data_IF_816968224295
#
_entry.id   IF_816968224295
#
_cell.length_a   1.000
_cell.length_b   1.000
_cell.length_c   1.000
_cell.angle_alpha   90.00
_cell.angle_beta   90.00
_cell.angle_gamma   90.00
#
_symmetry.space_group_name_H-M   'P 1'
#
loop_
_entity.id
_entity.type
_entity.pdbx_description
1 polymer ?
#
# COMPACT_ATOMS: atom_id res chain seq x y z
N UNK A 1 -9.23 -6.47 -11.63
CA UNK A 1 -8.84 -5.73 -10.94
C UNK A 1 -7.74 -4.36 -10.49
N UNK A 2 -6.72 -4.53 -10.98
CA UNK A 2 -5.78 -3.81 -10.97
C UNK A 2 -6.43 -2.79 -12.26
N UNK A 3 -7.07 -2.94 -13.16
CA UNK A 3 -7.34 -2.11 -14.46
C UNK A 3 -8.36 -1.71 -13.86
N UNK A 4 -9.05 -2.14 -13.32
CA UNK A 4 -10.35 -0.66 -12.70
C UNK A 4 -10.15 0.07 -12.02
N UNK A 5 -8.94 -0.38 -11.06
CA UNK A 5 -8.56 0.71 -10.19
C UNK A 5 -7.58 1.55 -10.68
N UNK A 6 -7.14 1.07 -11.77
CA UNK A 6 -6.25 2.43 -12.44
C UNK A 6 -6.99 3.69 -12.75
N UNK A 7 -8.03 2.88 -13.36
CA UNK A 7 -8.76 4.11 -14.05
C UNK A 7 -10.05 4.48 -12.93
N UNK A 8 -10.20 4.26 -11.70
CA UNK A 8 -10.84 4.89 -10.97
C UNK A 8 -9.85 5.78 -10.02
N UNK A 9 -8.79 5.81 -9.77
CA UNK A 9 -7.89 6.25 -9.05
C UNK A 9 -7.10 6.94 -9.64
N UNK A 10 -6.86 7.98 -10.22
CA UNK A 10 -5.60 9.07 -10.19
C UNK A 10 -4.35 8.74 -10.75
N UNK A 11 -3.85 9.73 -9.88
CA UNK A 11 -2.20 9.66 -9.20
C UNK A 11 -2.24 8.28 -9.02
N UNK A 12 -2.57 7.59 -7.95
CA UNK A 12 -2.39 6.50 -7.63
C UNK A 12 -2.54 5.20 -7.88
N UNK A 13 -3.71 5.28 -9.30
CA UNK A 13 -3.61 4.49 -10.16
C UNK A 13 -2.70 4.32 -11.54
N UNK A 14 -2.08 5.37 -11.72
CA UNK A 14 -0.90 6.02 -12.96
C UNK A 14 0.09 5.41 -12.14
N UNK A 15 0.01 5.41 -10.61
CA UNK A 15 1.72 4.59 -10.12
C UNK A 15 1.33 3.26 -10.01
N UNK A 16 0.06 2.83 -9.82
CA UNK A 16 -0.19 1.24 -9.78
C UNK A 16 0.04 0.50 -11.13
N UNK A 17 -0.57 1.20 -12.26
CA UNK A 17 -0.05 0.86 -13.18
C UNK A 17 1.05 0.47 -13.85
N UNK A 18 2.31 1.52 -13.69
CA UNK A 18 3.67 1.37 -13.82
C UNK A 18 4.03 -0.03 -12.70
N UNK A 19 3.69 0.14 -11.90
CA UNK A 19 4.38 -1.22 -10.95
C UNK A 19 3.77 -2.65 -11.59
N UNK A 20 2.58 -2.43 -12.06
CA UNK A 20 2.12 -3.62 -12.38
C UNK A 20 2.57 -3.90 -13.85
N UNK A 21 3.29 -2.91 -15.13
CA UNK A 21 3.74 -2.95 -15.91
C UNK A 21 5.54 -3.52 -15.79
N UNK A 22 6.11 -2.97 -14.52
CA UNK A 22 7.35 -3.47 -14.26
C UNK A 22 7.52 -5.12 -13.81
N UNK A 23 6.40 -5.48 -13.31
CA UNK A 23 6.59 -7.04 -12.61
C UNK A 23 5.98 -8.32 -13.72
N UNK A 24 5.04 -7.18 -14.41
CA UNK A 24 4.85 -8.28 -15.84
C UNK A 24 5.24 -8.20 -17.10
N UNK A 25 6.29 -7.14 -17.34
CA UNK A 25 6.78 -7.17 -18.56
C UNK A 25 8.23 -8.45 -18.86
N UNK A 26 8.31 -8.45 -20.58
CA UNK A 26 9.79 -9.43 -20.46
C UNK A 26 11.08 -9.45 -19.98
N UNK A 27 11.10 -8.04 -19.09
CA UNK A 27 12.11 -8.02 -17.99
C UNK A 27 11.67 -7.51 -16.89
N UNK A 28 11.11 -8.06 -16.38
CA UNK A 28 10.76 -7.90 -14.87
C UNK A 28 12.12 -6.89 -14.11
N UNK A 29 10.95 -5.88 -13.91
CA UNK A 29 12.21 -4.47 -12.78
C UNK A 29 11.45 -5.25 -11.24
N UNK A 30 11.20 -6.02 -10.42
CA UNK A 30 11.09 -6.47 -9.28
C UNK A 30 11.32 -5.55 -8.21
N UNK A 31 12.55 -4.72 -7.91
CA UNK A 31 12.67 -3.70 -7.39
C UNK A 31 11.93 -2.09 -7.38
N UNK A 32 11.77 -2.25 -8.82
CA UNK A 32 10.81 -0.74 -9.35
C UNK A 32 9.76 -1.16 -9.41
N UNK A 33 9.06 -2.21 -9.50
CA UNK A 33 7.58 -2.48 -9.05
C UNK A 33 7.46 -2.42 -7.84
N UNK A 34 8.02 -3.59 -6.82
CA UNK A 34 8.25 -2.73 -5.05
C UNK A 34 7.78 -1.26 -4.75
N UNK A 35 8.62 -0.61 -5.42
CA UNK A 35 8.84 0.84 -4.89
C UNK A 35 8.03 1.62 -5.65
N UNK A 36 7.38 1.37 -6.57
CA UNK A 36 6.19 1.86 -7.02
C UNK A 36 4.91 1.63 -6.60
N UNK A 37 4.58 0.22 -6.12
CA UNK A 37 3.64 -0.42 -5.58
C UNK A 37 3.57 0.68 -4.15
N UNK A 38 4.44 0.61 -3.41
CA UNK A 38 4.83 1.46 -1.67
C UNK A 38 4.12 2.92 -2.12
N UNK A 39 4.84 4.01 -3.25
CA UNK A 39 4.54 4.85 -3.63
C UNK A 39 3.13 5.12 -4.19
N UNK A 40 1.94 3.78 -4.74
CA UNK A 40 0.56 4.22 -5.08
C UNK A 40 0.01 3.71 -3.77
N UNK A 41 1.01 3.09 -2.78
CA UNK A 41 -0.44 3.25 -1.76
C UNK A 41 -0.43 4.53 -0.90
N UNK A 42 0.91 4.84 -0.64
CA UNK A 42 1.00 6.22 -0.41
C UNK A 42 0.21 7.54 -1.08
N UNK A 43 0.22 7.28 -1.76
CA UNK A 43 -0.34 8.50 -2.74
C UNK A 43 -2.18 8.06 -3.04
N UNK A 44 -2.58 7.14 -2.17
CA UNK A 44 -4.32 6.86 -1.90
C UNK A 44 -3.97 6.85 -0.63
N UNK A 45 -3.28 6.77 -0.08
CA UNK A 45 -3.73 7.37 1.22
C UNK A 45 -3.55 8.36 2.40
N UNK A 46 -1.99 9.19 1.90
CA UNK A 46 -1.53 10.15 2.21
C UNK A 46 -3.14 11.37 2.66
N UNK A 47 -3.68 11.63 1.48
CA UNK A 47 -4.85 12.81 1.26
C UNK A 47 -6.15 11.98 2.61
N UNK A 48 -6.06 11.15 2.70
CA UNK A 48 -7.04 10.74 3.73
C UNK A 48 -6.89 10.83 4.87
N UNK A 49 -5.67 10.05 5.01
CA UNK A 49 -5.03 10.08 6.78
C UNK A 49 -4.55 11.26 7.30
N UNK A 50 -3.33 12.25 6.37
CA UNK A 50 -2.41 13.31 6.51
C UNK A 50 -2.42 14.10 5.99
N UNK A 51 -3.59 14.68 5.03
CA UNK A 51 -3.98 15.91 4.27
C UNK A 51 -2.99 16.90 4.20
N UNK A 52 -2.67 16.95 5.48
CA UNK A 52 -1.17 18.66 5.64
C UNK A 52 -0.03 18.01 5.45
N UNK A 53 0.29 16.68 5.41
CA UNK A 53 1.63 15.98 5.22
C UNK A 53 1.86 15.07 4.13
N UNK A 54 2.20 16.41 2.91
CA UNK A 54 2.23 15.62 1.67
C UNK A 54 3.41 14.44 1.26
N UNK A 55 4.66 14.59 1.71
CA UNK A 55 5.60 14.02 1.85
C UNK A 55 5.16 12.34 3.06
N UNK A 56 4.26 11.99 3.29
CA UNK A 56 4.15 11.08 4.78
C UNK A 56 4.30 9.88 3.92
N UNK A 57 5.41 8.75 4.63
CA UNK A 57 5.47 7.69 3.91
C UNK A 57 4.51 6.95 4.19
N UNK A 58 4.63 5.30 3.96
CA UNK A 58 3.35 4.37 4.44
C UNK A 58 4.07 3.96 6.05
N UNK A 59 5.07 4.45 6.39
CA UNK A 59 5.67 4.04 7.72
C UNK A 59 4.87 5.36 8.72
N UNK A 60 5.07 6.40 8.38
CA UNK A 60 4.57 7.50 8.90
C UNK A 60 2.60 7.26 9.23
N UNK A 61 2.34 7.10 8.07
CA UNK A 61 0.64 6.44 7.62
C UNK A 61 0.26 5.66 8.55
N UNK A 62 0.59 4.76 8.77
CA UNK A 62 0.65 3.52 9.88
C UNK A 62 0.27 3.72 10.98
N UNK A 63 1.94 4.66 11.39
CA UNK A 63 1.56 5.37 12.69
C UNK A 63 0.57 6.12 13.03
N UNK A 64 0.12 7.18 12.47
CA UNK A 64 -0.65 8.03 12.78
C UNK A 64 -2.14 7.06 12.63
N UNK A 65 -2.74 6.05 11.86
CA UNK A 65 -3.73 5.33 11.91
C UNK A 65 -3.75 4.52 13.14
N UNK A 66 -2.41 3.89 13.54
CA UNK A 66 -2.58 3.00 15.08
C UNK A 66 -2.92 3.93 16.14
N UNK A 67 -2.33 5.45 15.92
CA UNK A 67 -2.48 6.31 16.87
C UNK A 67 -4.43 6.82 17.35
N UNK A 68 -4.69 6.32 15.81
CA UNK A 68 -6.26 6.78 15.85
C UNK A 68 -7.38 5.93 16.20
N UNK A 69 -6.82 4.74 15.75
CA UNK A 69 -7.18 3.68 16.62
C UNK A 69 -8.85 2.88 15.95
N UNK A 70 -9.23 3.56 15.15
CA UNK A 70 -10.88 3.86 14.77
C UNK A 70 -10.85 3.35 13.46
N UNK A 71 -9.82 2.94 12.41
CA UNK A 71 -10.12 2.82 11.41
C UNK A 71 -10.46 1.74 10.60
N UNK A 72 -11.41 1.11 10.09
CA UNK A 72 -12.10 0.22 9.57
C UNK A 72 -12.14 -0.30 8.77
N UNK A 73 -11.71 -1.37 7.98
CA UNK A 73 -11.40 -2.65 6.86
C UNK A 73 -13.50 -2.82 6.55
N UNK A 74 -13.00 -2.43 5.21
CA UNK A 74 -14.33 -2.69 4.35
C UNK A 74 -15.02 -4.18 4.73
N UNK A 75 -14.95 -4.46 5.80
CA UNK A 75 -15.46 -6.13 5.79
C UNK A 75 -15.73 -6.33 7.28
N UNK A 76 -16.69 -7.72 7.77
CA UNK A 76 -17.34 -7.85 9.16
C UNK A 76 -15.89 -7.60 9.90
N UNK A 77 -16.15 -7.05 11.13
CA UNK A 77 -14.87 -7.26 11.91
C UNK A 77 -15.54 -8.66 12.96
N UNK A 78 -13.98 -8.75 13.44
CA UNK A 78 -13.72 -10.25 14.53
C UNK A 78 -13.56 -9.95 15.50
N UNK A 79 -13.55 -10.52 16.68
CA UNK A 79 -12.66 -9.91 17.47
C UNK A 79 -11.26 -10.60 17.51
N UNK A 80 -10.71 -11.68 16.84
CA UNK A 80 -9.61 -11.95 16.75
C UNK A 80 -8.81 -11.87 15.96
N UNK A 81 -9.68 -10.72 14.50
CA UNK A 81 -8.82 -10.34 13.79
C UNK A 81 -9.53 -8.60 13.80
N UNK A 82 -9.43 -7.48 14.96
CA UNK A 82 -9.93 -6.37 14.78
C UNK A 82 -9.21 -5.53 13.09
N UNK A 83 -10.27 -4.75 12.78
CA UNK A 83 -9.86 -4.05 11.58
C UNK A 83 -8.95 -2.68 11.81
N UNK A 84 -8.42 -2.03 12.66
CA UNK A 84 -7.46 -1.47 13.03
C UNK A 84 -6.25 -2.24 13.43
N UNK A 85 -6.03 -2.52 13.45
CA UNK A 85 -4.95 -3.55 13.72
C UNK A 85 -4.15 -4.27 12.14
N UNK A 86 -5.21 -5.06 12.02
CA UNK A 86 -5.22 -5.38 10.76
C UNK A 86 -4.82 -4.78 9.48
N UNK A 87 -5.57 -3.27 9.32
CA UNK A 87 -5.02 -2.15 8.58
C UNK A 87 -3.33 -1.57 8.66
N UNK A 88 -3.59 -1.64 9.56
CA UNK A 88 -2.37 -0.79 10.06
C UNK A 88 -0.98 -1.98 9.69
N UNK A 89 -1.09 -3.76 10.22
CA UNK A 89 -0.27 -4.48 9.68
C UNK A 89 0.16 -4.39 8.04
N UNK A 90 -0.98 -4.20 7.53
CA UNK A 90 -0.91 -4.41 5.86
C UNK A 90 -0.03 -3.42 5.06
N UNK A 91 -0.64 -1.93 5.91
CA UNK A 91 0.34 -0.91 5.25
C UNK A 91 2.05 -1.28 5.95
N UNK A 92 2.08 -1.06 7.25
CA UNK A 92 3.24 -1.64 7.28
C UNK A 92 4.06 -3.10 6.83
N UNK A 93 3.08 -3.86 6.35
CA UNK A 93 3.91 -5.19 5.68
C UNK A 93 4.53 -4.67 4.24
N UNK A 94 3.93 -4.20 3.70
CA UNK A 94 3.84 -3.57 2.52
C UNK A 94 5.40 -2.43 2.47
N UNK A 95 4.77 -1.68 3.71
CA UNK A 95 6.54 -0.54 3.84
C UNK A 95 7.94 -0.86 4.27
N UNK A 96 7.88 -2.16 5.07
CA UNK A 96 8.68 -3.12 5.57
C UNK A 96 9.54 -3.64 4.44
N UNK A 97 8.68 -4.26 3.70
CA UNK A 97 9.20 -5.22 2.67
C UNK A 97 10.18 -4.27 1.56
N UNK A 98 9.76 -3.35 1.46
CA UNK A 98 10.84 -2.30 0.79
C UNK A 98 12.22 -1.54 1.71
N UNK A 99 11.86 -0.74 2.75
CA UNK A 99 12.14 -0.35 3.89
C UNK A 99 13.56 -1.05 4.47
N UNK A 100 13.08 -2.43 5.25
CA UNK A 100 13.91 -2.96 5.77
C UNK A 100 15.68 -3.80 4.41
N UNK A 101 15.20 -3.84 3.03
CA UNK A 101 16.31 -3.51 2.60
C UNK A 101 17.25 -3.18 1.81
N UNK A 102 16.90 -1.84 2.44
CA UNK A 102 18.03 -0.32 2.15
C UNK A 102 18.96 -0.19 3.31
N UNK A 103 20.03 -0.33 3.04
CA UNK A 103 21.24 0.30 4.33
C UNK A 103 21.50 -1.33 5.22
N UNK A 104 21.05 -2.27 4.76
CA UNK A 104 21.63 -4.05 5.35
C UNK A 104 22.36 -4.26 4.97
N UNK A 105 23.45 -5.37 5.60
CA UNK A 105 24.99 -5.88 5.21
C UNK A 105 24.12 -6.75 4.41
N UNK A 106 22.92 -7.40 4.71
CA UNK A 106 22.43 -8.26 4.21
C UNK A 106 21.35 -8.35 2.83
N UNK A 107 21.52 -7.36 2.11
CA UNK A 107 20.57 -6.55 1.30
C UNK A 107 20.46 -7.54 0.10
N UNK A 108 19.31 -8.08 -0.17
CA UNK A 108 18.98 -8.61 -1.61
C UNK A 108 17.87 -8.23 -2.53
N UNK A 109 17.91 -8.47 -3.55
CA UNK A 109 16.98 -7.39 -4.50
C UNK A 109 15.47 -8.38 -3.92
N UNK A 110 14.15 -7.47 -4.40
CA UNK A 110 13.33 -7.90 -4.31
C UNK A 110 13.13 -9.02 -5.28
N UNK A 111 12.60 -10.27 -4.55
CA UNK A 111 11.76 -11.52 -5.58
C UNK A 111 10.91 -11.35 -6.34
N UNK A 112 10.80 -12.22 -7.82
CA UNK A 112 9.33 -12.39 -8.45
C UNK A 112 8.58 -12.19 -8.00
N UNK A 113 8.20 -13.20 -6.76
CA UNK A 113 7.19 -13.37 -6.05
C UNK A 113 6.86 -12.56 -4.80
N UNK A 114 7.42 -11.86 -4.27
CA UNK A 114 7.69 -10.76 -3.63
C UNK A 114 7.03 -9.37 -4.34
N UNK A 115 7.26 -8.95 -5.77
CA UNK A 115 7.28 -7.89 -6.11
C UNK A 115 5.80 -7.78 -6.86
N UNK A 116 5.36 -9.54 -7.35
CA UNK A 116 3.95 -9.70 -7.49
C UNK A 116 2.94 -9.39 -6.41
N UNK A 117 3.43 -9.82 -4.99
CA UNK A 117 2.56 -9.88 -3.97
C UNK A 117 2.33 -8.39 -3.64
N UNK A 118 3.40 -7.88 -3.77
CA UNK A 118 3.31 -6.19 -2.98
C UNK A 118 2.52 -5.30 -3.93
N UNK A 119 2.73 -5.41 -5.35
CA UNK A 119 1.62 -4.66 -6.55
C UNK A 119 -0.09 -5.44 -5.69
N UNK A 120 0.16 -6.15 -5.72
CA UNK A 120 -1.67 -7.17 -5.21
C UNK A 120 -2.02 -6.38 -4.31
N UNK A 121 -0.84 -6.43 -2.85
CA UNK A 121 -1.62 -5.82 -1.63
C UNK A 121 -1.61 -4.39 -1.78
N UNK A 122 -0.66 -3.46 -2.26
CA UNK A 122 -0.84 -2.21 -2.89
C UNK A 122 -2.11 -1.95 -3.78
N UNK A 123 -2.33 -2.68 -5.45
CA UNK A 123 -4.18 -2.55 -6.03
C UNK A 123 -5.13 -2.43 -4.43
N UNK A 124 -5.03 -3.23 -3.65
CA UNK A 124 -5.89 -3.89 -3.08
C UNK A 124 -6.42 -2.31 -1.87
N UNK A 125 -5.03 -1.92 -1.10
CA UNK A 125 -4.78 -1.07 -0.29
C UNK A 125 -5.68 0.49 -1.31
N UNK A 126 -5.31 0.39 -2.70
CA UNK A 126 -5.73 1.71 -3.27
C UNK A 126 -6.96 1.49 -3.78
N UNK A 127 -7.64 0.39 -4.05
CA UNK A 127 -9.18 0.46 -4.24
C UNK A 127 -9.86 0.97 -2.46
N UNK A 128 -9.30 0.11 -1.63
CA UNK A 128 -10.46 0.69 -0.68
C UNK A 128 -10.03 2.29 -0.61
N UNK A 129 -9.11 2.76 -0.22
CA UNK A 129 -8.82 4.21 0.36
C UNK A 129 -9.95 5.27 -0.96
N UNK A 130 -9.85 4.99 -2.48
CA UNK A 130 -9.80 5.82 -3.38
C UNK A 130 -11.37 5.92 -3.47
N UNK A 131 -12.07 4.34 -3.31
CA UNK A 131 -13.49 4.24 -3.38
C UNK A 131 -13.77 4.58 -1.84
N UNK A 132 -13.45 5.09 -0.86
CA UNK A 132 -14.27 5.44 0.49
C UNK A 132 -14.61 4.63 0.78
N UNK A 133 -14.27 2.71 0.33
CA UNK A 133 -14.41 1.56 1.47
C UNK A 133 -13.92 1.84 2.91
N UNK A 134 -12.56 2.30 3.11
CA UNK A 134 -12.04 2.37 3.86
C UNK A 134 -12.14 3.69 4.84
N UNK A 135 -12.92 3.42 6.22
CA UNK A 135 -13.53 4.71 6.84
C UNK A 135 -13.01 4.71 8.60
N UNK A 136 -13.16 5.81 9.30
CA UNK A 136 -12.65 5.67 10.41
C UNK A 136 -14.39 5.98 11.03
N UNK A 137 -14.45 4.99 12.16
CA UNK A 137 -15.47 4.91 12.89
C UNK A 137 -16.33 6.13 13.30
N UNK A 138 -17.73 6.10 13.48
CA UNK A 138 -18.64 7.00 13.63
C UNK A 138 -18.16 7.54 14.97
#
# INVERSE_FOLDING_TARGET
MVEETVASSGTAGQILARAWGKVHGISPDNSGSYADAVRAAEAAIQPIVEPKNKEATLGTLAAVMRAQGDWRLPLREHAHAPSPELLVAMLQTLFRGHADRHGTEDYRDVTHEEAEAGVALAATLVAWFTSGAVQRRP
#
